data_IF_286342549830
#
_entry.id   IF_286342549830
#
_cell.length_a   1.000
_cell.length_b   1.000
_cell.length_c   1.000
_cell.angle_alpha   90.00
_cell.angle_beta   90.00
_cell.angle_gamma   90.00
#
_symmetry.space_group_name_H-M   'P 1'
#
loop_
_entity.id
_entity.type
_entity.pdbx_description
1 polymer ?
#
# COMPACT_ATOMS: atom_id res chain seq x y z
N UNK A 1 2.46 -17.12 -13.20
CA UNK A 1 2.39 -16.53 -14.56
C UNK A 1 2.83 -15.10 -14.31
N UNK A 2 3.05 -14.78 -12.72
CA UNK A 2 3.89 -13.36 -12.18
C UNK A 2 2.68 -12.20 -11.90
N UNK A 3 1.33 -12.80 -12.55
CA UNK A 3 0.20 -11.62 -12.13
C UNK A 3 -0.44 -11.90 -11.05
N UNK A 4 -0.50 -10.43 -10.27
CA UNK A 4 -1.28 -10.72 -8.84
C UNK A 4 -2.34 -11.64 -8.96
N UNK A 5 -2.40 -12.03 -7.99
CA UNK A 5 -3.35 -13.35 -7.63
C UNK A 5 -4.56 -12.51 -6.80
N UNK A 6 -5.47 -11.70 -7.39
CA UNK A 6 -6.71 -10.72 -6.73
C UNK A 6 -7.50 -11.44 -6.03
N UNK A 7 -8.00 -12.47 -6.54
CA UNK A 7 -8.90 -13.71 -5.92
C UNK A 7 -8.48 -14.12 -4.64
N UNK A 8 -7.16 -14.87 -4.46
CA UNK A 8 -6.46 -15.22 -3.70
C UNK A 8 -6.01 -14.49 -2.27
N UNK A 9 -5.73 -13.10 -2.61
CA UNK A 9 -5.40 -11.65 -2.25
C UNK A 9 -6.66 -11.39 -1.26
N UNK A 10 -8.03 -11.00 -1.71
CA UNK A 10 -9.03 -10.67 -1.89
C UNK A 10 -9.84 -12.02 -0.23
N UNK A 11 -9.62 -12.90 -0.77
CA UNK A 11 -9.80 -13.78 0.45
C UNK A 11 -8.98 -13.59 1.41
N UNK A 12 -7.54 -13.90 1.57
CA UNK A 12 -6.46 -13.91 2.42
C UNK A 12 -6.91 -12.09 3.36
N UNK A 13 -6.98 -11.31 2.80
CA UNK A 13 -7.83 -10.03 4.05
C UNK A 13 -8.71 -10.07 4.52
N UNK A 14 -9.85 -10.82 3.64
CA UNK A 14 -10.92 -11.01 4.64
C UNK A 14 -10.91 -12.14 5.45
N UNK A 15 -9.87 -13.78 5.05
CA UNK A 15 -9.50 -14.53 6.56
C UNK A 15 -8.53 -13.72 7.53
N UNK A 16 -7.91 -12.76 7.54
CA UNK A 16 -7.04 -11.91 8.54
C UNK A 16 -8.17 -11.32 8.86
N UNK A 17 -8.86 -10.45 8.26
CA UNK A 17 -9.93 -9.71 9.38
C UNK A 17 -10.67 -10.73 10.61
N UNK A 18 -11.05 -11.91 9.87
CA UNK A 18 -11.90 -12.73 10.47
C UNK A 18 -10.66 -13.10 11.59
N UNK A 19 -9.99 -13.49 11.53
CA UNK A 19 -8.88 -14.00 12.72
C UNK A 19 -8.22 -12.63 13.53
N UNK A 20 -8.84 -11.50 13.50
CA UNK A 20 -8.99 -10.68 14.82
C UNK A 20 -7.75 -9.69 14.33
N UNK A 21 -6.94 -9.49 13.03
CA UNK A 21 -6.20 -8.85 12.90
C UNK A 21 -6.86 -7.27 12.96
N UNK A 22 -5.59 -6.29 13.49
CA UNK A 22 -6.55 -5.20 13.93
C UNK A 22 -6.42 -3.98 13.01
N UNK A 23 -5.47 -3.94 11.84
CA UNK A 23 -5.54 -3.25 10.81
C UNK A 23 -4.76 -3.89 9.70
N UNK A 24 -4.40 -3.37 8.81
CA UNK A 24 -4.17 -3.87 7.54
C UNK A 24 -2.97 -2.42 6.43
N UNK A 25 -1.84 -3.65 6.03
CA UNK A 25 -0.78 -2.39 5.38
C UNK A 25 -0.91 -3.19 3.84
N UNK A 26 -1.70 -2.71 3.51
CA UNK A 26 -1.39 -3.57 1.69
C UNK A 26 0.06 -3.04 0.98
N UNK A 27 0.77 -3.60 -0.13
CA UNK A 27 2.02 -2.93 -0.30
C UNK A 27 2.77 -2.19 0.55
N UNK A 28 3.15 -3.12 1.82
CA UNK A 28 4.35 -2.38 2.54
C UNK A 28 5.78 -3.45 1.76
N UNK A 29 6.87 -3.34 2.72
CA UNK A 29 7.99 -3.73 1.59
C UNK A 29 8.26 -5.17 2.30
N UNK A 30 7.32 -5.63 2.92
CA UNK A 30 7.30 -7.03 3.57
C UNK A 30 6.32 -7.60 2.44
N UNK A 31 5.41 -6.82 1.88
CA UNK A 31 4.23 -7.55 0.51
C UNK A 31 4.51 -6.97 -0.31
N UNK A 32 6.24 -6.70 -0.86
CA UNK A 32 6.44 -6.63 -2.14
C UNK A 32 6.51 -6.13 -2.62
N UNK A 33 6.23 -4.75 -2.74
CA UNK A 33 5.61 -3.99 -3.10
C UNK A 33 6.47 -3.42 -4.46
N UNK A 34 8.50 -3.65 -3.94
CA UNK A 34 8.85 -3.34 -5.03
C UNK A 34 8.94 -4.26 -6.53
N UNK A 35 8.29 -5.17 -6.22
CA UNK A 35 7.74 -6.25 -7.62
C UNK A 35 6.63 -5.82 -8.18
N UNK A 36 5.81 -4.89 -7.46
CA UNK A 36 4.47 -4.50 -8.58
C UNK A 36 4.49 -3.34 -9.10
N UNK A 37 4.37 -3.12 -10.45
CA UNK A 37 3.67 -2.31 -11.33
C UNK A 37 3.38 -1.04 -10.60
N UNK A 38 3.12 -0.16 -11.13
CA UNK A 38 1.91 1.16 -10.70
C UNK A 38 0.66 1.10 -10.86
N UNK A 39 0.24 0.14 -11.66
CA UNK A 39 -1.20 -0.30 -11.49
C UNK A 39 -1.49 -1.43 -10.85
N UNK A 40 -0.43 -2.44 -10.42
CA UNK A 40 -0.60 -3.46 -9.63
C UNK A 40 -0.77 -3.13 -8.19
N UNK A 41 -0.01 -2.51 -7.78
CA UNK A 41 0.54 -1.31 -6.49
C UNK A 41 -1.15 -0.79 -6.38
N UNK A 42 -1.02 0.06 -7.07
CA UNK A 42 -2.87 0.73 -7.37
C UNK A 42 -4.00 -0.26 -6.50
N UNK A 43 -4.17 -1.26 -7.85
CA UNK A 43 -4.99 -2.11 -7.86
C UNK A 43 -5.03 -3.05 -6.15
N UNK A 44 -3.72 -3.57 -5.69
CA UNK A 44 -3.66 -3.90 -4.52
C UNK A 44 -4.50 -3.48 -3.72
N UNK A 45 -4.11 -2.10 -3.45
CA UNK A 45 -4.55 -1.10 -2.41
C UNK A 45 -6.19 -0.80 -2.16
N UNK A 46 -6.65 -1.02 -3.79
CA UNK A 46 -7.86 -0.82 -4.04
C UNK A 46 -9.04 -2.39 -3.74
N UNK A 47 -8.44 -3.66 -4.30
CA UNK A 47 -8.82 -4.66 -3.31
C UNK A 47 -9.13 -4.92 -1.71
N UNK A 48 -8.00 -4.26 -0.98
CA UNK A 48 -7.55 -4.57 0.13
C UNK A 48 -8.38 -3.56 1.02
N UNK A 49 -9.07 -2.01 0.45
CA UNK A 49 -9.83 -1.25 0.78
C UNK A 49 -11.46 -1.91 1.00
N UNK A 50 -11.49 -2.49 -0.41
CA UNK A 50 -13.20 -2.93 -0.37
C UNK A 50 -12.86 -3.79 0.23
N UNK A 51 -12.19 -5.05 0.65
CA UNK A 51 -12.60 -6.07 1.04
C UNK A 51 -12.29 -5.74 2.37
N UNK A 52 -11.53 -5.24 3.04
CA UNK A 52 -11.71 -3.99 4.86
C UNK A 52 -13.39 -3.28 4.89
N UNK A 53 -13.88 -2.95 3.95
CA UNK A 53 -14.87 -2.08 3.97
C UNK A 53 -16.35 -2.77 5.10
N UNK A 54 -16.48 -1.96 6.02
CA UNK A 54 -17.21 -2.49 6.94
C UNK A 54 -17.09 -3.05 8.27
N UNK A 55 -15.88 -4.16 7.77
CA UNK A 55 -15.15 -4.85 9.13
C UNK A 55 -14.65 -3.86 10.58
N UNK A 56 -14.65 -2.70 10.17
CA UNK A 56 -13.53 -1.58 10.98
C UNK A 56 -12.53 -1.82 11.20
N UNK A 57 -11.69 -2.60 10.13
CA UNK A 57 -10.21 -2.69 10.44
C UNK A 57 -9.49 -1.36 9.66
N UNK A 58 -8.92 -0.69 10.03
CA UNK A 58 -8.29 0.55 9.25
C UNK A 58 -6.74 0.20 8.18
N UNK A 59 -7.41 0.91 7.00
CA UNK A 59 -5.93 0.22 6.05
C UNK A 59 -5.38 1.62 5.70
N UNK A 60 -3.78 1.10 6.31
CA UNK A 60 -2.47 1.83 6.00
C UNK A 60 -2.38 1.55 4.71
N UNK A 61 -2.28 2.34 3.56
CA UNK A 61 -2.00 2.23 2.46
C UNK A 61 -0.42 2.28 2.23
N UNK A 62 0.19 1.25 1.79
CA UNK A 62 2.20 1.35 1.55
C UNK A 62 2.19 2.24 0.26
N UNK A 63 2.48 3.38 0.45
CA UNK A 63 2.57 4.39 -1.00
C UNK A 63 3.84 5.13 -0.97
N UNK A 64 5.27 4.62 -0.55
CA UNK A 64 6.36 4.91 -0.40
C UNK A 64 7.07 4.32 -1.66
N UNK A 65 7.80 5.26 -2.12
CA UNK A 65 8.64 5.19 -3.56
C UNK A 65 9.90 5.95 -3.63
N UNK A 66 11.36 5.51 -4.10
CA UNK A 66 12.39 6.05 -4.41
C UNK A 66 12.08 7.43 -5.28
N UNK A 67 10.91 7.35 -6.20
CA UNK A 67 10.37 8.60 -7.01
C UNK A 67 9.53 9.24 -5.86
N UNK A 68 9.81 10.55 -5.83
CA UNK A 68 8.92 11.69 -5.43
C UNK A 68 7.34 11.37 -6.18
N UNK A 69 7.74 11.73 -7.29
CA UNK A 69 6.77 11.28 -8.25
C UNK A 69 5.44 10.39 -8.51
N UNK A 70 6.41 9.11 -8.44
CA UNK A 70 5.35 7.96 -7.94
C UNK A 70 5.01 8.00 -6.72
N UNK A 71 5.48 8.22 -6.02
CA UNK A 71 5.35 8.29 -3.94
C UNK A 71 3.76 9.20 -4.16
N UNK A 72 3.92 10.87 -4.68
CA UNK A 72 3.03 11.42 -4.93
C UNK A 72 1.44 10.55 -5.18
N UNK A 73 1.72 10.13 -6.72
CA UNK A 73 0.40 9.60 -7.49
C UNK A 73 0.18 8.35 -6.15
N UNK A 74 0.92 7.45 -5.60
CA UNK A 74 0.12 6.06 -5.04
C UNK A 74 -0.79 7.15 -4.03
N UNK A 75 -0.34 7.90 -3.40
CA UNK A 75 -0.88 8.53 -1.98
C UNK A 75 -2.06 9.28 -2.29
N UNK A 76 -2.07 10.20 -3.62
CA UNK A 76 -3.40 10.69 -4.19
C UNK A 76 -4.64 9.50 -4.21
N UNK A 77 -3.79 8.61 -5.35
CA UNK A 77 -5.02 7.35 -5.54
C UNK A 77 -5.28 6.86 -3.89
N UNK A 78 -4.28 6.39 -3.16
CA UNK A 78 -4.54 5.96 -1.77
C UNK A 78 -6.20 6.39 -0.95
N UNK A 79 -5.64 7.86 -0.75
CA UNK A 79 -7.02 8.79 -0.26
C UNK A 79 -7.44 9.17 -0.76
N UNK A 80 -7.99 8.47 -2.42
CA UNK A 80 -8.91 8.94 -3.44
C UNK A 80 -10.22 6.99 -3.51
N UNK A 81 -9.17 6.19 -3.01
CA UNK A 81 -9.71 5.10 -2.55
C UNK A 81 -10.26 4.66 -1.37
N UNK A 82 -9.82 5.60 -0.59
CA UNK A 82 -10.87 5.83 0.81
C UNK A 82 -9.51 4.89 1.84
N UNK A 83 -8.31 4.70 2.08
CA UNK A 83 -7.55 4.97 2.63
C UNK A 83 -7.79 5.47 3.85
N UNK A 84 -7.48 4.92 5.32
CA UNK A 84 -7.36 5.52 6.23
C UNK A 84 -6.03 6.72 6.32
N UNK A 85 -5.21 5.81 6.41
CA UNK A 85 -3.65 6.41 6.31
C UNK A 85 -2.83 6.18 5.14
N UNK A 86 -1.67 6.91 5.22
CA UNK A 86 -0.50 6.46 4.00
C UNK A 86 0.64 5.92 4.77
N UNK A 87 1.77 4.99 4.66
CA UNK A 87 2.61 4.95 4.89
C UNK A 87 4.13 5.09 4.00
N UNK A 88 4.77 6.09 4.42
CA UNK A 88 5.71 6.40 3.15
C UNK A 88 6.92 5.98 3.82
N UNK A 89 8.51 5.17 2.76
CA UNK A 89 9.25 5.49 2.93
C UNK A 89 10.21 6.48 2.81
N UNK A 90 11.66 6.65 3.12
CA UNK A 90 12.58 7.33 3.05
C UNK A 90 12.88 6.74 2.11
N UNK A 91 13.55 7.70 0.63
CA UNK A 91 14.66 7.79 -0.17
C UNK A 91 15.70 6.28 0.78
N UNK A 92 15.55 4.97 -0.38
CA UNK A 92 16.86 4.58 -0.12
C UNK A 92 17.26 4.03 -1.20
N UNK A 93 18.77 3.30 -0.51
CA UNK A 93 19.70 3.26 -1.87
C UNK A 93 20.88 4.64 -1.61
N UNK A 94 20.07 5.99 -1.93
CA UNK A 94 21.06 7.06 -2.81
C UNK A 94 21.07 7.68 -1.43
N UNK A 95 20.39 7.60 -0.36
CA UNK A 95 20.92 8.29 0.62
C UNK A 95 20.23 9.77 0.65
N UNK A 96 19.84 10.45 0.85
CA UNK A 96 19.56 11.68 0.73
C UNK A 96 19.83 12.86 1.88
N UNK A 97 20.35 13.99 1.84
CA UNK A 97 20.15 14.76 3.13
C UNK A 97 19.00 14.19 3.67
N UNK A 98 19.21 15.22 4.96
CA UNK A 98 17.80 15.37 5.84
C UNK A 98 17.14 16.37 5.56
N UNK A 99 17.30 17.26 4.45
CA UNK A 99 16.77 18.25 4.04
C UNK A 99 16.15 17.46 2.84
N UNK A 100 16.65 16.55 1.87
CA UNK A 100 16.05 16.34 0.75
C UNK A 100 14.92 15.11 0.84
N UNK A 101 15.58 14.49 2.34
CA UNK A 101 13.87 13.36 2.72
C UNK A 101 12.84 14.57 2.98
N UNK A 102 13.28 15.52 3.66
CA UNK A 102 12.06 16.43 4.21
C UNK A 102 10.97 16.72 2.93
N UNK A 103 11.92 17.05 1.92
CA UNK A 103 11.45 17.58 0.98
C UNK A 103 10.59 16.59 -0.44
N UNK A 104 11.17 15.34 -0.31
CA UNK A 104 10.42 13.80 -0.48
C UNK A 104 9.17 13.53 0.22
#
# INVERSE_FOLDING_TARGET
>A
NGSVDEKGFEKFVAWQIKEGTDGLVPCGTTGESPTLSMEEHKRVIDICIAAAKGSGAPVIAGTGSNSTAEAIELTQHAKKAGADAAMQVVPYYNKPTQEGQYQH
#
